data_IF_961346545248
#
_entry.id   IF_961346545248
#
_cell.length_a   1.000
_cell.length_b   1.000
_cell.length_c   1.000
_cell.angle_alpha   90.00
_cell.angle_beta   90.00
_cell.angle_gamma   90.00
#
_symmetry.space_group_name_H-M   'P 1'
#
loop_
_entity.id
_entity.type
_entity.pdbx_description
1 polymer ?
#
# COMPACT_ATOMS: atom_id res chain seq x y z
N UNK A 1 71.31 47.24 -43.08
CA UNK A 1 70.84 46.36 -42.68
C UNK A 1 69.30 47.12 -42.37
N UNK A 2 68.75 47.29 -43.74
CA UNK A 2 67.83 47.50 -43.25
C UNK A 2 66.52 46.97 -43.78
N UNK A 3 66.26 46.09 -42.53
CA UNK A 3 65.46 44.89 -42.95
C UNK A 3 63.77 45.39 -43.44
N UNK A 4 63.06 44.34 -44.43
CA UNK A 4 62.14 45.14 -44.66
C UNK A 4 60.96 45.20 -43.73
N UNK A 5 60.58 46.56 -43.45
CA UNK A 5 60.20 46.88 -42.36
C UNK A 5 58.38 46.94 -43.00
N UNK A 6 57.91 46.94 -44.31
CA UNK A 6 56.28 46.72 -44.46
C UNK A 6 56.20 45.51 -44.80
N UNK A 7 56.94 44.07 -44.67
CA UNK A 7 56.88 42.88 -44.58
C UNK A 7 56.53 42.85 -42.80
N UNK A 8 57.76 43.48 -41.99
CA UNK A 8 57.36 43.19 -40.74
C UNK A 8 56.38 43.75 -40.01
N UNK A 9 55.83 44.95 -40.60
CA UNK A 9 54.27 45.35 -40.24
C UNK A 9 52.82 44.62 -40.52
N UNK A 10 53.17 43.84 -42.36
CA UNK A 10 52.14 43.00 -42.42
C UNK A 10 51.82 41.99 -41.13
N UNK A 11 52.92 41.36 -40.53
CA UNK A 11 52.99 40.10 -39.97
C UNK A 11 52.26 40.81 -38.75
N UNK A 12 53.04 41.31 -38.40
CA UNK A 12 52.75 42.22 -36.65
C UNK A 12 51.09 42.47 -36.65
N UNK A 13 50.17 42.75 -38.12
CA UNK A 13 49.00 43.10 -37.98
C UNK A 13 47.89 41.67 -38.11
N UNK A 14 48.54 40.56 -39.03
CA UNK A 14 48.32 39.20 -38.90
C UNK A 14 48.90 38.68 -37.54
N UNK A 15 49.37 38.52 -36.89
CA UNK A 15 49.22 38.01 -35.50
C UNK A 15 48.67 38.68 -34.87
N UNK A 16 47.97 40.06 -34.92
CA UNK A 16 47.25 40.63 -34.02
C UNK A 16 45.70 40.11 -34.00
N UNK A 17 45.26 39.84 -35.74
CA UNK A 17 44.33 39.27 -35.73
C UNK A 17 44.15 37.81 -35.29
N UNK A 18 45.61 37.21 -35.58
CA UNK A 18 45.42 35.49 -35.12
C UNK A 18 45.39 35.67 -33.86
N UNK A 19 45.56 36.54 -32.72
CA UNK A 19 45.34 36.46 -31.82
C UNK A 19 43.72 36.94 -30.75
N UNK A 20 43.55 38.19 -31.80
CA UNK A 20 41.58 38.11 -31.38
C UNK A 20 40.89 36.87 -31.49
N UNK A 21 41.82 36.46 -32.90
CA UNK A 21 40.88 35.25 -33.44
C UNK A 21 40.72 33.73 -32.13
N UNK A 22 42.14 33.92 -31.72
CA UNK A 22 42.61 32.41 -30.51
C UNK A 22 41.89 33.01 -29.32
N UNK A 23 41.56 34.40 -29.10
CA UNK A 23 40.86 34.71 -27.51
C UNK A 23 39.30 34.63 -27.46
N UNK A 24 38.69 34.70 -28.76
CA UNK A 24 37.23 34.58 -28.82
C UNK A 24 36.63 33.25 -29.42
N UNK A 25 37.84 32.48 -30.04
CA UNK A 25 37.57 30.89 -29.78
C UNK A 25 37.56 29.99 -28.52
N UNK A 26 38.96 31.03 -27.59
CA UNK A 26 38.81 30.46 -26.37
C UNK A 26 37.91 30.65 -25.72
N UNK A 27 37.32 31.65 -25.52
CA UNK A 27 36.13 32.62 -24.48
C UNK A 27 34.84 31.51 -24.89
N UNK A 28 34.60 31.28 -26.49
CA UNK A 28 33.22 30.36 -26.80
C UNK A 28 33.85 28.59 -26.69
N UNK A 29 34.64 28.33 -26.33
CA UNK A 29 35.07 27.14 -26.07
C UNK A 29 34.98 26.75 -24.24
N UNK A 30 35.23 27.97 -23.66
CA UNK A 30 35.25 27.86 -21.90
C UNK A 30 33.47 28.00 -22.15
N UNK A 31 33.19 28.74 -22.58
CA UNK A 31 31.46 29.37 -22.30
C UNK A 31 30.95 28.11 -22.73
N UNK A 32 31.17 27.11 -23.59
CA UNK A 32 30.49 25.82 -23.94
C UNK A 32 30.51 24.75 -23.13
N UNK A 33 31.73 24.86 -22.23
CA UNK A 33 32.01 23.88 -20.87
C UNK A 33 31.16 24.16 -20.24
N UNK A 34 31.20 25.10 -19.67
CA UNK A 34 30.49 25.79 -18.91
C UNK A 34 28.69 25.20 -18.95
N UNK A 35 28.54 25.59 -20.31
CA UNK A 35 26.71 25.10 -20.68
C UNK A 35 26.70 23.71 -20.44
N UNK A 36 27.97 22.40 -20.72
CA UNK A 36 27.81 20.96 -20.71
C UNK A 36 27.57 20.97 -19.04
N UNK A 37 28.92 21.72 -18.20
CA UNK A 37 28.49 21.14 -16.87
C UNK A 37 27.04 21.13 -16.28
N UNK A 38 26.25 22.60 -17.06
CA UNK A 38 25.12 23.12 -16.34
C UNK A 38 23.81 21.92 -16.98
N UNK A 39 24.25 21.37 -18.39
CA UNK A 39 23.52 20.17 -18.81
C UNK A 39 23.99 19.34 -18.14
N UNK A 40 24.89 18.42 -17.73
CA UNK A 40 25.06 17.52 -16.63
C UNK A 40 23.85 17.54 -15.32
N UNK A 41 24.19 18.64 -14.70
CA UNK A 41 23.73 18.88 -13.63
C UNK A 41 21.91 18.76 -13.68
N UNK A 42 21.04 19.02 -15.11
CA UNK A 42 20.13 19.22 -15.23
C UNK A 42 20.09 17.67 -15.57
N UNK A 43 20.28 17.53 -15.75
CA UNK A 43 20.38 15.17 -16.66
C UNK A 43 20.45 14.92 -15.03
N UNK A 44 21.60 15.07 -14.01
CA UNK A 44 21.34 14.46 -12.73
C UNK A 44 20.69 14.28 -11.90
N UNK A 45 19.77 15.97 -12.02
CA UNK A 45 18.47 16.33 -11.12
C UNK A 45 17.33 15.79 -11.89
N UNK A 46 17.48 15.40 -13.23
CA UNK A 46 16.59 14.82 -13.79
C UNK A 46 16.20 13.48 -13.13
N UNK A 47 17.45 12.40 -13.38
CA UNK A 47 17.25 11.40 -12.97
C UNK A 47 16.65 11.33 -11.22
N UNK A 48 17.27 11.99 -10.36
CA UNK A 48 16.78 12.27 -9.19
C UNK A 48 15.48 12.74 -9.00
N UNK A 49 14.73 13.29 -9.61
CA UNK A 49 13.09 13.37 -9.33
C UNK A 49 12.38 12.04 -9.79
N UNK A 50 12.96 11.32 -10.50
CA UNK A 50 12.35 10.02 -10.57
C UNK A 50 12.52 8.92 -9.59
N UNK A 51 13.46 9.28 -8.78
CA UNK A 51 13.56 8.32 -7.33
C UNK A 51 12.62 9.19 -6.12
N UNK A 52 12.65 10.63 -6.54
CA UNK A 52 11.41 11.11 -5.37
C UNK A 52 10.42 11.19 -5.37
N UNK A 53 9.96 10.55 -6.65
CA UNK A 53 8.19 9.96 -7.04
C UNK A 53 7.51 8.88 -6.00
N UNK A 54 8.15 7.92 -5.62
CA UNK A 54 7.78 6.72 -4.93
C UNK A 54 7.75 7.51 -3.30
N UNK A 55 8.95 8.18 -3.32
CA UNK A 55 8.89 9.10 -1.55
C UNK A 55 7.96 9.52 -1.12
N UNK A 56 7.71 10.33 -2.74
CA UNK A 56 6.06 11.08 -2.08
C UNK A 56 4.83 10.65 -2.30
N UNK A 57 4.75 9.20 -2.73
CA UNK A 57 3.37 8.28 -2.47
C UNK A 57 3.77 7.56 -1.52
N UNK A 58 4.86 7.47 -0.93
CA UNK A 58 4.72 6.56 0.48
C UNK A 58 4.30 7.86 1.71
N UNK A 59 4.48 9.10 1.39
CA UNK A 59 4.18 9.93 2.35
C UNK A 59 3.19 10.35 2.58
N UNK A 60 2.74 10.55 1.62
CA UNK A 60 0.98 10.49 1.26
C UNK A 60 -0.13 9.38 2.00
N UNK A 61 0.66 8.04 1.63
CA UNK A 61 -0.30 6.88 2.04
C UNK A 61 0.35 6.76 3.68
N UNK A 62 0.97 7.31 3.94
CA UNK A 62 1.32 7.34 5.54
C UNK A 62 0.66 8.21 6.04
N UNK A 63 0.30 9.87 5.54
CA UNK A 63 -0.13 10.70 5.92
C UNK A 63 -1.75 10.02 6.35
N UNK A 64 -2.04 9.21 5.08
CA UNK A 64 -3.26 9.06 4.78
C UNK A 64 -3.81 7.40 6.11
N UNK A 65 -2.80 6.72 6.61
CA UNK A 65 -3.09 6.11 7.70
C UNK A 65 -2.94 6.61 8.98
N UNK A 66 -2.54 7.84 9.15
CA UNK A 66 -1.87 7.98 10.66
C UNK A 66 -3.28 9.52 10.66
N UNK A 67 -3.86 10.02 9.88
CA UNK A 67 -4.49 10.93 9.93
C UNK A 67 -5.88 10.90 10.97
N UNK A 68 -6.85 9.55 10.57
CA UNK A 68 -7.48 9.00 11.78
C UNK A 68 -6.96 8.49 13.29
N UNK A 69 -5.48 8.27 13.35
CA UNK A 69 -5.47 8.13 14.72
C UNK A 69 -4.77 9.38 15.42
N UNK A 70 -3.69 10.23 14.81
CA UNK A 70 -2.86 10.94 15.50
C UNK A 70 -2.75 12.71 14.30
N UNK A 71 -3.91 13.40 14.25
CA UNK A 71 -3.72 14.38 13.12
C UNK A 71 -2.91 15.56 13.55
N UNK A 72 -2.51 15.92 14.58
CA UNK A 72 -1.07 16.75 14.17
C UNK A 72 0.10 16.23 13.76
N UNK A 73 0.23 14.48 13.61
CA UNK A 73 1.52 14.01 13.21
C UNK A 73 0.92 14.15 11.25
N UNK A 74 -0.09 13.99 10.79
CA UNK A 74 -0.45 14.08 9.59
C UNK A 74 -0.77 15.71 9.10
N UNK A 75 -1.10 16.28 9.95
CA UNK A 75 -0.48 17.97 9.22
C UNK A 75 1.05 18.07 9.39
N UNK A 76 2.27 17.30 10.12
CA UNK A 76 3.68 17.56 9.53
C UNK A 76 4.38 17.38 8.36
N UNK A 77 3.42 15.90 8.56
CA UNK A 77 3.81 15.15 6.91
C UNK A 77 2.96 15.95 5.67
N UNK A 78 2.02 16.45 5.74
CA UNK A 78 1.42 17.58 4.58
C UNK A 78 2.67 18.62 4.68
N UNK A 79 3.12 19.10 5.51
CA UNK A 79 4.30 20.24 5.33
C UNK A 79 5.25 19.23 4.72
N UNK A 80 5.39 18.10 5.21
CA UNK A 80 6.88 16.98 4.21
C UNK A 80 6.25 17.01 2.64
N UNK A 81 4.80 16.97 2.35
CA UNK A 81 4.38 16.51 1.20
C UNK A 81 4.16 17.68 0.19
N UNK A 82 4.60 19.27 0.82
CA UNK A 82 4.52 20.64 0.01
C UNK A 82 5.62 21.06 -0.26
N UNK A 83 6.31 20.27 0.43
CA UNK A 83 8.18 20.61 0.21
C UNK A 83 8.32 20.02 -1.04
N UNK A 84 8.17 18.66 -0.96
CA UNK A 84 8.46 17.78 -1.79
C UNK A 84 7.93 18.04 -3.41
N UNK A 85 6.66 18.29 -3.24
CA UNK A 85 6.04 18.65 -4.35
C UNK A 85 6.45 20.34 -4.51
N UNK A 86 6.76 20.99 -4.38
CA UNK A 86 7.85 22.46 -4.22
C UNK A 86 8.93 22.14 -5.21
N UNK A 87 9.98 21.22 -4.42
CA UNK A 87 11.05 20.80 -5.28
C UNK A 87 10.73 20.04 -6.50
N UNK A 88 10.11 19.35 -6.85
CA UNK A 88 9.65 18.41 -7.53
C UNK A 88 9.44 19.94 -9.09
N UNK A 89 8.95 21.02 -8.52
CA UNK A 89 8.59 21.92 -9.18
C UNK A 89 9.73 23.17 -9.87
N UNK A 90 10.59 23.28 -8.49
CA UNK A 90 11.83 23.83 -9.05
C UNK A 90 12.81 23.66 -9.56
N UNK A 91 12.61 21.97 -9.77
CA UNK A 91 13.81 21.35 -10.33
C UNK A 91 13.24 21.15 -11.68
N UNK A 92 12.16 21.71 -12.21
CA UNK A 92 11.78 21.26 -13.43
C UNK A 92 10.74 19.97 -13.56
N UNK A 93 9.76 20.61 -14.13
CA UNK A 93 8.58 19.11 -14.20
C UNK A 93 9.10 18.12 -15.23
N UNK A 94 9.66 17.38 -14.36
CA UNK A 94 9.24 15.84 -15.43
C UNK A 94 8.06 15.81 -15.69
N UNK A 95 7.72 15.50 -17.07
CA UNK A 95 6.59 15.42 -17.22
C UNK A 95 5.41 14.31 -16.57
N UNK A 96 4.13 14.45 -15.87
CA UNK A 96 4.25 13.32 -15.00
C UNK A 96 4.30 12.28 -16.26
N UNK A 97 3.20 12.54 -17.69
CA UNK A 97 3.61 11.57 -18.44
C UNK A 97 4.80 10.19 -18.76
N UNK A 98 5.93 10.63 -18.58
CA UNK A 98 7.18 10.11 -18.44
C UNK A 98 7.52 9.09 -17.47
N UNK A 99 7.15 9.59 -16.21
CA UNK A 99 6.94 8.40 -15.11
C UNK A 99 5.40 7.29 -14.86
N UNK A 100 6.25 6.39 -15.25
CA UNK A 100 5.03 5.12 -15.31
C UNK A 100 4.73 4.99 -13.05
N UNK A 101 3.59 5.91 -13.11
CA UNK A 101 2.89 6.27 -11.99
C UNK A 101 2.36 5.10 -11.52
N UNK A 102 2.38 3.90 -11.98
CA UNK A 102 1.83 2.56 -11.74
C UNK A 102 3.24 1.80 -10.98
N UNK A 103 4.33 2.16 -11.56
CA UNK A 103 5.60 1.31 -11.00
C UNK A 103 6.12 2.43 -10.23
N UNK A 104 5.78 3.71 -9.85
CA UNK A 104 6.07 4.28 -8.64
C UNK A 104 5.70 3.99 -7.32
N UNK A 105 3.74 3.79 -7.73
CA UNK A 105 2.68 3.21 -7.06
C UNK A 105 3.25 2.00 -6.13
N UNK A 106 3.45 0.91 -7.00
CA UNK A 106 4.30 -0.30 -6.75
C UNK A 106 5.38 -0.46 -5.78
N UNK A 107 6.67 0.33 -6.48
CA UNK A 107 7.33 0.15 -5.30
C UNK A 107 6.96 1.22 -3.80
N UNK A 108 5.95 2.32 -4.04
CA UNK A 108 6.13 2.80 -2.36
C UNK A 108 4.98 1.49 -2.05
N UNK A 109 3.95 0.79 -2.56
CA UNK A 109 3.21 -0.25 -2.37
C UNK A 109 4.38 -1.22 -1.45
N UNK A 110 5.44 -1.61 -2.00
CA UNK A 110 6.17 -2.92 -1.69
C UNK A 110 6.92 -2.34 -0.43
N UNK A 111 7.26 -0.72 -0.45
CA UNK A 111 7.86 -0.28 1.11
C UNK A 111 7.27 -0.68 1.83
N UNK A 112 5.74 0.12 1.76
CA UNK A 112 4.76 0.17 3.50
C UNK A 112 4.47 -1.55 3.54
N UNK A 113 4.18 -2.57 2.80
CA UNK A 113 3.97 -3.70 2.93
C UNK A 113 5.54 -4.13 3.91
N UNK A 114 6.72 -4.35 3.92
CA UNK A 114 7.39 -4.77 3.95
C UNK A 114 7.50 -3.74 5.70
N UNK A 115 7.26 -2.78 5.61
CA UNK A 115 7.20 -1.79 6.87
C UNK A 115 6.17 -2.66 7.66
N UNK A 116 5.14 -2.81 6.87
CA UNK A 116 4.01 -3.41 8.14
C UNK A 116 4.66 -4.92 8.55
N UNK A 117 5.46 -5.90 7.67
CA UNK A 117 5.70 -7.24 8.26
C UNK A 117 6.69 -6.82 9.24
N UNK A 118 7.40 -5.57 9.05
CA UNK A 118 8.87 -5.39 10.46
C UNK A 118 7.88 -4.99 11.43
N UNK A 119 7.07 -4.06 11.62
CA UNK A 119 6.03 -3.08 12.71
C UNK A 119 5.31 -4.89 13.20
N UNK A 120 4.94 -5.94 12.68
CA UNK A 120 4.05 -6.63 13.09
C UNK A 120 5.08 -7.62 13.94
N UNK A 121 6.71 -8.31 13.07
CA UNK A 121 7.57 -9.02 14.11
C UNK A 121 7.31 -8.06 15.54
N UNK A 122 7.63 -6.72 15.42
CA UNK A 122 8.15 -5.79 16.41
C UNK A 122 7.31 -5.84 17.17
N UNK A 123 5.92 -5.88 17.01
CA UNK A 123 4.64 -6.17 18.09
C UNK A 123 4.66 -7.21 18.90
N UNK A 124 4.88 -8.20 17.87
CA UNK A 124 4.59 -9.71 18.75
C UNK A 124 6.00 -9.73 19.39
N UNK A 125 6.82 -9.20 19.87
CA UNK A 125 8.35 -9.24 20.43
C UNK A 125 7.91 -8.10 22.32
N UNK A 126 7.18 -6.79 21.49
CA UNK A 126 6.70 -6.29 22.68
C UNK A 126 5.97 -6.10 23.25
N UNK A 127 4.50 -6.87 23.04
CA UNK A 127 3.22 -7.35 23.26
C UNK A 127 2.53 -8.56 23.18
N UNK A 128 2.54 -9.05 24.01
CA UNK A 128 2.17 -10.60 24.62
C UNK A 128 0.55 -10.68 23.53
N UNK A 129 0.53 -11.89 23.28
CA UNK A 129 -0.18 -12.32 22.00
C UNK A 129 -1.31 -13.16 23.00
N UNK A 130 -2.59 -11.48 22.75
CA UNK A 130 -3.95 -11.79 23.46
C UNK A 130 -4.70 -13.28 23.57
N UNK A 131 -4.85 -13.74 24.84
CA UNK A 131 -5.74 -15.62 24.40
C UNK A 131 -6.51 -15.31 24.24
N UNK A 132 -7.40 -14.50 22.74
CA UNK A 132 -8.62 -14.67 22.67
C UNK A 132 -8.39 -14.95 20.65
N UNK A 133 -8.54 -16.43 20.19
CA UNK A 133 -8.44 -16.36 18.72
C UNK A 133 -10.21 -16.34 18.34
N UNK A 134 -10.90 -15.59 18.20
CA UNK A 134 -12.11 -15.48 17.78
C UNK A 134 -12.37 -13.59 17.27
N UNK A 135 -11.93 -13.43 16.95
CA UNK A 135 -12.40 -12.05 16.14
C UNK A 135 -11.54 -12.05 14.58
N UNK A 136 -11.48 -13.03 14.14
CA UNK A 136 -11.30 -13.29 12.63
C UNK A 136 -12.88 -13.22 12.06
N UNK A 137 -13.56 -12.39 12.23
CA UNK A 137 -14.36 -11.86 11.00
C UNK A 137 -14.67 -10.67 10.67
N UNK A 138 -14.40 -8.99 10.35
CA UNK A 138 -14.52 -8.52 9.31
C UNK A 138 -14.16 -8.18 7.91
N UNK A 139 -13.52 -8.98 7.51
CA UNK A 139 -12.93 -8.79 6.16
C UNK A 139 -12.66 -9.80 5.12
N UNK A 140 -13.16 -10.93 5.09
CA UNK A 140 -13.51 -11.95 3.98
C UNK A 140 -14.58 -12.61 4.12
N UNK A 141 -15.45 -11.89 3.18
CA UNK A 141 -16.98 -12.32 2.70
C UNK A 141 -17.06 -13.37 1.39
N UNK A 142 -16.24 -14.21 1.71
CA UNK A 142 -16.23 -15.56 0.48
C UNK A 142 -16.87 -16.77 1.42
N UNK A 143 -17.65 -17.65 1.82
CA UNK A 143 -17.81 -19.19 1.07
C UNK A 143 -16.82 -19.98 1.85
N UNK A 144 -17.24 -20.70 3.37
CA UNK A 144 -17.35 -21.87 3.56
C UNK A 144 -17.55 -22.38 4.73
N UNK A 145 -18.86 -22.42 5.39
CA UNK A 145 -19.02 -22.69 7.09
C UNK A 145 -19.27 -24.12 7.09
N UNK A 146 -17.92 -25.23 7.07
CA UNK A 146 -17.56 -25.70 7.58
C UNK A 146 -18.59 -26.72 8.83
N UNK A 147 -19.67 -26.94 9.03
CA UNK A 147 -20.45 -26.93 9.81
C UNK A 147 -19.91 -27.86 11.53
N UNK A 148 -19.67 -26.94 12.67
CA UNK A 148 -19.14 -27.55 13.55
C UNK A 148 -20.20 -27.69 14.58
N UNK A 149 -19.97 -28.95 15.23
CA UNK A 149 -20.88 -29.73 15.33
C UNK A 149 -22.02 -28.73 16.62
N UNK A 150 -23.51 -29.10 16.12
CA UNK A 150 -23.99 -28.26 16.57
C UNK A 150 -24.18 -27.75 18.24
N UNK A 151 -24.40 -26.40 18.48
CA UNK A 151 -23.98 -25.85 19.64
C UNK A 151 -25.14 -26.53 20.75
N UNK A 152 -24.26 -26.86 22.08
CA UNK A 152 -25.03 -28.03 22.46
C UNK A 152 -26.05 -27.08 23.96
N UNK A 153 -26.02 -26.36 23.59
CA UNK A 153 -27.44 -25.42 23.89
C UNK A 153 -28.75 -25.96 23.14
N UNK A 154 -28.16 -26.12 21.84
CA UNK A 154 -29.31 -26.36 20.67
C UNK A 154 -29.96 -27.76 21.17
N UNK A 155 -29.67 -28.37 21.51
CA UNK A 155 -29.57 -29.82 22.06
C UNK A 155 -30.49 -30.01 23.03
N UNK A 156 -30.40 -29.54 24.13
CA UNK A 156 -30.99 -29.44 25.03
C UNK A 156 -32.31 -28.65 25.39
N UNK A 157 -32.45 -27.14 24.63
CA UNK A 157 -33.55 -26.67 23.91
C UNK A 157 -34.53 -27.88 23.42
N UNK A 158 -33.97 -28.33 21.83
CA UNK A 158 -34.64 -29.45 21.31
C UNK A 158 -35.10 -30.61 22.16
N UNK A 159 -34.61 -30.82 23.53
CA UNK A 159 -34.95 -31.78 24.29
C UNK A 159 -36.09 -31.60 25.18
N UNK A 160 -35.83 -30.73 25.83
CA UNK A 160 -36.96 -29.65 26.77
C UNK A 160 -38.29 -29.54 26.03
N UNK A 161 -37.94 -29.28 24.59
CA UNK A 161 -39.43 -28.77 24.04
C UNK A 161 -39.85 -30.11 23.83
N UNK A 162 -39.54 -31.54 23.46
CA UNK A 162 -39.93 -32.68 22.82
C UNK A 162 -40.54 -33.03 24.15
N UNK A 163 -39.59 -33.20 25.38
CA UNK A 163 -40.24 -33.49 26.91
C UNK A 163 -42.10 -33.06 26.95
N UNK A 164 -41.67 -31.43 27.09
CA UNK A 164 -42.73 -30.55 27.26
C UNK A 164 -44.14 -30.68 26.36
N UNK A 165 -43.90 -31.70 25.21
CA UNK A 165 -44.85 -31.50 24.28
C UNK A 165 -45.34 -33.14 23.99
N UNK A 166 -44.78 -34.27 25.05
CA UNK A 166 -45.16 -35.46 25.11
C UNK A 166 -44.62 -36.34 23.87
N UNK A 167 -43.86 -36.31 23.55
CA UNK A 167 -43.04 -37.20 23.15
C UNK A 167 -43.51 -36.98 21.51
N UNK A 168 -43.92 -35.87 20.38
CA UNK A 168 -44.75 -36.05 19.35
C UNK A 168 -44.88 -33.96 19.12
N UNK A 169 -43.59 -34.05 18.51
CA UNK A 169 -43.57 -32.79 17.44
C UNK A 169 -43.02 -32.72 16.33
N UNK A 170 -43.62 -31.73 15.42
CA UNK A 170 -42.93 -31.59 14.30
C UNK A 170 -41.86 -30.76 13.53
N UNK A 171 -41.05 -30.76 13.14
CA UNK A 171 -39.73 -30.54 13.07
C UNK A 171 -40.04 -29.28 12.59
N UNK A 172 -41.15 -28.52 12.12
CA UNK A 172 -41.47 -27.53 11.75
C UNK A 172 -42.01 -26.47 12.73
N UNK A 173 -42.61 -27.23 13.62
CA UNK A 173 -43.20 -26.76 14.82
C UNK A 173 -41.99 -26.33 15.89
N UNK A 174 -40.76 -27.32 16.18
CA UNK A 174 -39.85 -26.88 16.91
C UNK A 174 -39.00 -25.98 16.80
N UNK A 175 -38.64 -26.01 15.44
CA UNK A 175 -38.31 -24.71 14.13
C UNK A 175 -38.65 -23.47 14.90
N UNK A 176 -39.67 -23.46 15.08
CA UNK A 176 -40.49 -22.28 15.02
C UNK A 176 -40.48 -21.63 16.45
N UNK A 177 -40.46 -22.51 17.29
CA UNK A 177 -40.96 -22.53 18.66
C UNK A 177 -39.52 -21.61 19.12
N UNK A 178 -38.15 -22.40 18.98
CA UNK A 178 -36.66 -22.04 19.32
C UNK A 178 -36.41 -21.46 18.14
N UNK A 179 -36.98 -20.48 17.06
CA UNK A 179 -36.05 -19.90 16.71
C UNK A 179 -35.00 -20.17 15.52
N UNK A 180 -35.20 -21.39 15.76
CA UNK A 180 -33.66 -22.41 14.64
C UNK A 180 -34.39 -22.76 13.23
N UNK A 181 -33.64 -23.12 12.07
CA UNK A 181 -33.61 -24.14 11.35
C UNK A 181 -34.34 -25.03 11.60
N UNK A 182 -35.21 -26.00 10.42
CA UNK A 182 -35.49 -27.15 10.53
C UNK A 182 -34.38 -28.18 10.34
N UNK A 183 -33.41 -27.58 9.69
CA UNK A 183 -32.34 -28.53 9.50
C UNK A 183 -31.37 -28.35 10.60
N UNK A 184 -31.07 -27.23 11.32
CA UNK A 184 -30.66 -27.74 12.60
C UNK A 184 -31.09 -27.99 14.13
N UNK A 185 -32.69 -28.24 13.63
CA UNK A 185 -33.36 -29.14 14.73
C UNK A 185 -33.25 -30.67 14.00
N UNK A 186 -33.33 -30.78 13.11
CA UNK A 186 -33.05 -32.40 12.47
C UNK A 186 -31.90 -32.89 12.82
N UNK A 187 -30.77 -32.06 13.12
CA UNK A 187 -28.94 -32.41 13.56
C UNK A 187 -29.56 -32.83 14.71
N UNK A 188 -29.72 -32.31 15.31
CA UNK A 188 -30.20 -32.29 17.23
C UNK A 188 -30.82 -33.28 17.08
N UNK A 189 -31.86 -33.41 16.49
CA UNK A 189 -32.45 -34.74 16.75
C UNK A 189 -31.72 -36.27 16.10
N UNK A 190 -31.17 -35.98 15.35
CA UNK A 190 -29.96 -36.90 14.87
C UNK A 190 -29.02 -37.83 16.05
N UNK A 191 -28.43 -36.15 16.54
CA UNK A 191 -27.70 -36.49 17.74
C UNK A 191 -28.09 -37.27 18.73
N UNK A 192 -29.18 -36.20 19.40
CA UNK A 192 -29.41 -37.13 20.15
C UNK A 192 -30.06 -38.82 20.40
N UNK A 193 -30.49 -39.07 19.36
CA UNK A 193 -30.40 -40.98 18.49
C UNK A 193 -29.51 -41.38 18.76
N UNK A 194 -28.15 -40.62 18.07
CA UNK A 194 -26.61 -41.43 18.77
C UNK A 194 -26.84 -41.36 19.67
N UNK A 195 -27.26 -40.47 20.70
CA UNK A 195 -26.54 -40.46 22.06
C UNK A 195 -27.67 -41.36 22.92
N UNK A 196 -28.58 -42.15 22.44
CA UNK A 196 -29.50 -42.93 23.10
C UNK A 196 -30.75 -42.48 23.48
N UNK A 197 -31.00 -41.14 23.92
CA UNK A 197 -31.98 -40.42 24.62
C UNK A 197 -32.88 -40.20 24.24
N UNK A 198 -33.06 -40.37 23.05
CA UNK A 198 -34.74 -40.54 22.05
C UNK A 198 -34.87 -41.47 20.47
N UNK A 199 -36.12 -42.17 21.15
CA UNK A 199 -36.46 -43.12 19.97
C UNK A 199 -37.59 -42.11 19.16
N UNK A 200 -37.66 -42.25 17.66
CA UNK A 200 -37.72 -41.16 17.43
C UNK A 200 -38.82 -42.34 15.82
N UNK A 201 -40.45 -41.95 16.18
CA UNK A 201 -40.85 -43.16 14.95
C UNK A 201 -41.31 -41.82 13.67
N UNK A 202 -41.12 -41.40 12.78
CA UNK A 202 -41.51 -40.24 11.55
C UNK A 202 -42.14 -41.22 10.69
N UNK A 203 -43.40 -40.54 10.86
CA UNK A 203 -44.99 -40.18 10.77
C UNK A 203 -44.63 -40.03 9.53
N UNK A 204 -45.06 -40.07 8.24
CA UNK A 204 -44.83 -39.64 6.75
C UNK A 204 -46.70 -39.41 6.47
N UNK A 205 -46.61 -37.80 6.59
CA UNK A 205 -48.07 -37.26 6.17
C UNK A 205 -47.66 -37.11 4.73
#
# INVERSE_FOLDING_TARGET
MTGDENHAKIYANECAEIRKMYLTAKSVQLALEKVILRLETVEQFGEALIQLAPIMEVVKATKKEIVGLVPEVAGELERVTSILDDVSREAGQVRQSDLDVNVTGEEARRILEASRRIADEKTRERFPELPFPDLETASSLSSSRKVERGSPLLLEQVLSYIESHNGRVSVSKCANALSTTPGDVMKAIDQLREEGRLAVEWEKE
#
